data_IF_453532995899
#
_entry.id   IF_453532995899
#
_cell.length_a   1.000
_cell.length_b   1.000
_cell.length_c   1.000
_cell.angle_alpha   90.00
_cell.angle_beta   90.00
_cell.angle_gamma   90.00
#
_symmetry.space_group_name_H-M   'P 1'
#
loop_
_entity.id
_entity.type
_entity.pdbx_description
1 polymer ?
#
# COMPACT_ATOMS: atom_id res chain seq x y z
N UNK A 1 23.41 -9.32 9.28
CA UNK A 1 21.90 -9.17 9.78
C UNK A 1 21.38 -8.33 9.01
N UNK A 2 20.15 -8.17 8.10
CA UNK A 2 19.59 -7.05 6.90
C UNK A 2 19.89 -5.83 7.12
N UNK A 3 19.70 -5.12 9.11
CA UNK A 3 19.55 -4.10 9.75
C UNK A 3 20.62 -3.29 10.00
N UNK A 4 22.07 -3.71 10.14
CA UNK A 4 22.98 -3.14 10.40
C UNK A 4 23.61 -2.11 9.88
N UNK A 5 23.09 -1.42 8.90
CA UNK A 5 23.54 -0.21 8.29
C UNK A 5 22.77 0.81 8.53
N UNK A 6 21.09 0.45 9.02
CA UNK A 6 20.49 1.38 9.26
C UNK A 6 20.46 2.63 10.49
N UNK A 7 19.57 3.63 10.63
CA UNK A 7 19.97 4.62 12.14
C UNK A 7 18.64 3.57 12.88
N UNK A 8 18.70 4.15 14.27
CA UNK A 8 17.76 3.11 14.83
C UNK A 8 16.12 4.00 14.84
N UNK A 9 15.78 4.85 14.35
CA UNK A 9 14.75 5.33 13.86
C UNK A 9 14.38 4.89 12.43
N UNK A 10 15.36 4.37 11.39
CA UNK A 10 15.35 3.94 10.14
C UNK A 10 14.59 2.46 10.39
N UNK A 11 15.14 1.87 11.74
CA UNK A 11 14.77 0.49 11.89
C UNK A 11 13.58 0.32 12.39
N UNK A 12 13.10 0.58 13.44
CA UNK A 12 11.94 1.43 14.06
C UNK A 12 10.73 1.35 13.17
N UNK A 13 10.92 2.51 12.18
CA UNK A 13 9.95 2.72 10.66
C UNK A 13 9.98 1.67 10.22
N UNK A 14 10.67 0.41 9.87
CA UNK A 14 10.67 -0.46 8.76
C UNK A 14 9.17 -1.65 9.70
N UNK A 15 9.61 -1.77 11.39
CA UNK A 15 8.94 -2.78 11.98
C UNK A 15 7.68 -1.70 12.00
N UNK A 16 7.32 -0.15 12.13
CA UNK A 16 5.85 0.05 12.76
C UNK A 16 5.50 -0.15 11.06
N UNK A 17 5.92 0.21 9.74
CA UNK A 17 5.25 -0.35 8.60
C UNK A 17 5.02 -1.29 8.51
N UNK A 18 5.68 -3.05 8.83
CA UNK A 18 4.67 -3.75 8.94
C UNK A 18 3.42 -4.12 9.76
N UNK A 19 3.29 -3.27 10.77
CA UNK A 19 2.52 -3.16 11.62
C UNK A 19 1.14 -2.99 10.93
N UNK A 20 1.83 -1.25 10.32
CA UNK A 20 0.34 -0.73 9.27
C UNK A 20 0.24 -1.83 8.32
N UNK A 21 0.63 -2.07 7.59
CA UNK A 21 0.47 -3.09 6.85
C UNK A 21 -0.38 -4.66 7.42
N UNK A 22 -0.19 -5.10 8.28
CA UNK A 22 -0.62 -5.61 9.07
C UNK A 22 -1.54 -5.73 9.33
N UNK A 23 -2.20 -4.48 10.07
CA UNK A 23 -3.66 -3.59 11.00
C UNK A 23 -4.50 -3.66 9.80
N UNK A 24 -4.17 -2.80 8.94
CA UNK A 24 -4.87 -2.74 7.22
C UNK A 24 -5.50 -3.58 6.36
N UNK A 25 -4.62 -4.99 6.18
CA UNK A 25 -4.90 -6.33 6.02
C UNK A 25 -4.58 -5.83 4.82
N UNK A 26 -3.15 -5.30 4.30
CA UNK A 26 -2.56 -5.59 3.12
C UNK A 26 -1.55 -6.66 3.04
N UNK A 27 -1.40 -7.39 2.01
CA UNK A 27 -0.74 -8.48 1.51
C UNK A 27 1.13 -7.89 1.34
N UNK A 28 1.00 -7.06 1.01
CA UNK A 28 2.14 -6.05 0.64
C UNK A 28 2.35 -4.93 1.29
N UNK A 29 3.78 -4.67 1.70
CA UNK A 29 4.05 -2.95 2.29
C UNK A 29 4.59 -1.94 1.12
N UNK A 30 3.63 -1.48 1.17
CA UNK A 30 3.62 -0.27 0.06
C UNK A 30 4.61 1.02 0.38
N UNK A 31 4.50 1.71 0.00
CA UNK A 31 5.40 3.27 0.38
C UNK A 31 5.14 3.73 1.41
N UNK A 32 3.34 3.93 1.35
CA UNK A 32 2.59 4.40 2.17
C UNK A 32 2.70 3.71 3.60
N UNK A 33 2.71 2.56 3.76
CA UNK A 33 2.98 1.65 5.36
C UNK A 33 4.32 2.28 5.80
N UNK A 34 5.20 2.50 4.72
CA UNK A 34 6.58 2.73 5.35
C UNK A 34 6.75 4.46 5.67
N UNK A 35 6.28 5.09 4.47
CA UNK A 35 5.47 6.65 5.08
C UNK A 35 5.01 6.76 6.77
N UNK A 36 3.95 6.00 6.74
CA UNK A 36 3.12 5.89 8.26
C UNK A 36 4.53 5.68 9.37
N UNK A 37 5.28 4.25 8.99
CA UNK A 37 6.25 4.14 10.02
C UNK A 37 7.17 5.13 10.23
N UNK A 38 7.52 5.85 9.23
CA UNK A 38 8.93 6.91 9.00
C UNK A 38 8.10 7.99 9.89
N UNK A 39 7.04 8.72 10.25
CA UNK A 39 6.33 9.78 10.47
C UNK A 39 5.97 9.02 11.93
N UNK A 40 5.68 7.97 12.52
CA UNK A 40 5.85 7.35 13.84
C UNK A 40 7.24 7.11 14.75
N UNK A 41 7.89 7.10 13.40
CA UNK A 41 9.69 6.88 13.96
C UNK A 41 10.16 8.20 14.20
N UNK A 42 9.45 9.29 13.73
CA UNK A 42 10.18 10.72 13.51
C UNK A 42 10.77 11.06 14.85
N UNK A 43 12.25 11.80 14.54
CA UNK A 43 12.54 12.71 15.59
C UNK A 43 11.98 14.19 15.34
N UNK A 44 12.18 14.86 16.50
CA UNK A 44 11.25 16.30 16.94
C UNK A 44 11.67 17.08 15.51
N UNK A 45 12.96 16.69 15.13
CA UNK A 45 13.16 17.35 13.60
C UNK A 45 12.87 17.15 12.86
N UNK A 46 12.63 15.95 12.14
CA UNK A 46 11.76 15.48 11.08
C UNK A 46 10.37 15.54 11.65
N UNK A 47 9.86 15.47 12.57
CA UNK A 47 8.49 15.38 12.88
C UNK A 47 7.93 16.87 11.95
N UNK A 48 9.19 17.93 12.64
CA UNK A 48 8.31 19.10 12.56
C UNK A 48 8.86 19.35 10.95
N UNK A 49 9.36 18.88 10.13
CA UNK A 49 9.61 19.17 8.89
C UNK A 49 8.22 18.68 8.55
N UNK A 50 7.67 17.05 8.38
CA UNK A 50 6.64 17.00 7.84
C UNK A 50 5.27 17.44 8.04
N UNK A 51 4.94 18.15 9.43
CA UNK A 51 4.10 18.85 9.79
C UNK A 51 3.72 20.03 9.20
N UNK A 52 5.18 20.86 8.88
CA UNK A 52 5.58 21.83 8.06
C UNK A 52 4.68 21.69 6.87
N UNK A 53 4.99 20.38 6.41
CA UNK A 53 3.73 19.88 4.86
C UNK A 53 3.07 19.10 4.80
N UNK A 54 2.07 19.20 5.99
CA UNK A 54 0.92 18.89 6.32
C UNK A 54 0.64 16.76 6.58
N UNK A 55 2.07 15.93 6.60
CA UNK A 55 1.96 15.21 6.51
C UNK A 55 2.40 14.55 8.46
N UNK A 56 0.47 14.10 8.84
CA UNK A 56 0.50 13.61 10.19
C UNK A 56 0.26 12.47 9.78
N UNK A 57 0.80 11.41 10.52
CA UNK A 57 -0.13 10.25 10.65
C UNK A 57 -1.42 10.39 10.25
N UNK A 58 -1.97 10.71 10.85
CA UNK A 58 -3.74 10.74 10.33
C UNK A 58 -4.17 11.46 9.58
N UNK A 59 -3.46 12.30 8.61
CA UNK A 59 -3.68 11.95 7.80
C UNK A 59 -3.42 11.50 6.25
N UNK A 60 -2.00 10.63 6.60
CA UNK A 60 -2.07 9.96 5.81
C UNK A 60 -3.10 8.51 5.69
N UNK A 61 -3.07 7.89 7.07
CA UNK A 61 -3.95 6.99 7.32
C UNK A 61 -5.52 7.42 6.85
N UNK A 62 -6.16 8.85 7.15
CA UNK A 62 -7.27 8.89 6.66
C UNK A 62 -7.20 8.98 4.66
N UNK A 63 -6.13 9.27 3.92
CA UNK A 63 -6.21 9.26 2.45
C UNK A 63 -5.97 7.38 2.16
N UNK A 64 -5.49 6.57 2.71
CA UNK A 64 -5.34 5.17 2.50
C UNK A 64 -6.73 4.54 3.18
N UNK A 65 -7.44 4.97 3.84
CA UNK A 65 -8.81 4.98 3.74
C UNK A 65 -9.63 5.26 2.19
N UNK A 66 -9.77 6.14 2.13
CA UNK A 66 -9.72 6.37 1.03
C UNK A 66 -10.01 5.77 -0.34
N UNK A 67 -8.55 5.40 -0.19
CA UNK A 67 -8.14 5.10 -1.50
C UNK A 67 -8.02 3.16 -1.51
N UNK A 68 -8.10 2.26 -0.27
CA UNK A 68 -8.83 1.24 -0.34
C UNK A 68 -10.62 0.88 -0.64
N UNK A 69 -11.04 2.23 -1.07
CA UNK A 69 -12.19 2.32 -0.89
C UNK A 69 -12.68 2.06 -2.88
N UNK A 70 -11.52 3.00 -3.21
CA UNK A 70 -11.53 2.84 -4.95
C UNK A 70 -11.36 1.78 -5.20
N UNK A 71 -12.05 1.57 -6.36
CA UNK A 71 -11.96 0.04 -6.99
C UNK A 71 -10.19 -0.25 -7.51
N UNK A 72 -9.84 -1.45 -7.20
CA UNK A 72 -8.71 -1.62 -7.97
C UNK A 72 -9.03 -1.43 -9.25
N UNK A 73 -8.16 -1.77 -9.96
CA UNK A 73 -8.09 -0.81 -11.65
C UNK A 73 -8.37 -2.42 -12.31
N UNK A 74 -7.44 -3.43 -11.40
CA UNK A 74 -8.19 -5.14 -11.68
C UNK A 74 -9.27 -5.56 -11.16
N UNK A 75 -9.90 -4.93 -10.75
CA UNK A 75 -11.07 -5.10 -10.14
C UNK A 75 -12.20 -4.78 -11.43
N UNK A 76 -11.86 -3.09 -12.16
CA UNK A 76 -13.18 -2.83 -12.96
C UNK A 76 -12.27 -3.42 -14.36
N UNK A 77 -11.51 -4.06 -14.86
CA UNK A 77 -11.11 -5.35 -15.82
C UNK A 77 -12.07 -6.26 -15.22
N UNK A 78 -11.76 -6.99 -14.28
CA UNK A 78 -12.26 -8.27 -13.87
C UNK A 78 -14.28 -8.07 -13.66
N UNK A 79 -14.73 -6.81 -13.66
CA UNK A 79 -16.15 -6.77 -13.73
C UNK A 79 -16.55 -6.50 -14.97
N UNK A 80 -15.95 -5.93 -16.23
CA UNK A 80 -15.93 -5.57 -17.56
C UNK A 80 -16.14 -7.05 -17.97
N UNK A 81 -14.91 -8.28 -17.55
CA UNK A 81 -14.80 -9.55 -18.69
C UNK A 81 -16.04 -9.86 -17.62
N UNK A 82 -16.38 -9.91 -16.82
CA UNK A 82 -17.82 -10.98 -16.46
C UNK A 82 -18.73 -10.44 -17.09
N UNK A 83 -19.04 -9.08 -17.16
CA UNK A 83 -20.02 -7.89 -18.10
C UNK A 83 -19.75 -8.85 -19.69
N UNK A 84 -19.40 -9.09 -20.01
CA UNK A 84 -19.54 -9.50 -21.72
C UNK A 84 -19.43 -10.98 -21.47
N UNK A 85 -20.02 -11.67 -20.42
CA UNK A 85 -20.32 -13.29 -20.67
C UNK A 85 -21.92 -13.52 -20.00
N UNK A 86 -22.16 -11.85 -19.42
CA UNK A 86 -23.81 -11.65 -19.03
C UNK A 86 -24.14 -11.51 -17.05
N UNK A 87 -22.61 -11.26 -16.77
CA UNK A 87 -22.89 -11.53 -15.45
C UNK A 87 -22.46 -9.54 -14.98
N UNK A 88 -23.47 -9.32 -14.52
CA UNK A 88 -23.89 -7.88 -13.83
C UNK A 88 -23.26 -7.32 -12.50
N UNK A 89 -21.91 -7.59 -12.13
CA UNK A 89 -21.65 -7.45 -11.02
C UNK A 89 -22.81 -6.20 -9.73
N UNK A 90 -22.89 -5.24 -10.19
CA UNK A 90 -23.20 -4.38 -9.62
C UNK A 90 -24.81 -4.76 -9.80
N UNK A 91 -25.75 -5.19 -10.56
CA UNK A 91 -27.07 -6.04 -9.99
C UNK A 91 -26.64 -7.25 -9.07
N UNK A 92 -25.73 -7.72 -9.39
CA UNK A 92 -25.14 -9.43 -8.20
C UNK A 92 -25.58 -8.44 -6.20
N UNK A 93 -24.46 -7.63 -6.60
CA UNK A 93 -24.42 -6.48 -5.30
C UNK A 93 -25.51 -6.32 -4.50
N UNK A 94 -26.67 -5.40 -5.50
CA UNK A 94 -27.66 -4.65 -5.22
C UNK A 94 -28.62 -6.04 -4.69
N UNK A 95 -28.57 -7.12 -5.48
CA UNK A 95 -29.72 -8.31 -4.90
C UNK A 95 -29.18 -8.74 -3.69
N UNK A 96 -28.34 -8.83 -3.42
CA UNK A 96 -27.36 -9.41 -2.32
C UNK A 96 -28.08 -8.44 -1.42
N UNK A 97 -27.66 -7.03 -1.43
CA UNK A 97 -27.94 -5.90 -0.50
C UNK A 97 -29.40 -6.30 -0.05
N UNK A 98 -30.47 -6.06 -0.98
CA UNK A 98 -31.87 -6.38 -0.57
C UNK A 98 -32.27 -7.65 -0.11
N UNK A 99 -31.48 -9.12 -0.52
CA UNK A 99 -31.82 -10.09 0.38
C UNK A 99 -31.28 -10.35 1.80
N UNK A 100 -29.90 -9.78 1.84
CA UNK A 100 -29.27 -10.32 2.73
C UNK A 100 -28.96 -8.49 3.70
N UNK A 101 -29.24 -7.57 3.53
CA UNK A 101 -29.01 -6.18 4.13
C UNK A 101 -28.00 -5.30 3.63
N UNK A 102 -28.12 -4.13 3.95
CA UNK A 102 -27.27 -3.23 3.77
C UNK A 102 -25.08 -3.29 3.98
N UNK A 103 -25.23 -4.52 4.56
CA UNK A 103 -24.22 -4.88 5.49
C UNK A 103 -24.06 -6.40 5.00
N UNK A 104 -24.15 -6.58 4.09
CA UNK A 104 -24.34 -8.26 4.01
C UNK A 104 -22.43 -8.84 3.77
N UNK A 105 -22.04 -7.66 3.35
CA UNK A 105 -20.81 -7.56 2.61
C UNK A 105 -19.44 -6.86 3.53
N UNK A 106 -20.37 -6.59 4.89
CA UNK A 106 -19.27 -6.26 5.98
C UNK A 106 -18.31 -7.02 6.36
N UNK A 107 -18.42 -8.40 6.37
CA UNK A 107 -17.45 -9.20 6.43
C UNK A 107 -16.70 -10.29 5.51
N UNK A 108 -17.92 -10.11 4.31
CA UNK A 108 -18.13 -11.27 3.20
C UNK A 108 -16.59 -11.51 2.92
N UNK A 109 -15.83 -10.50 2.67
CA UNK A 109 -14.23 -10.92 2.12
C UNK A 109 -12.94 -10.63 2.74
N UNK A 110 -12.52 -11.84 3.18
CA UNK A 110 -10.57 -11.50 3.04
C UNK A 110 -10.59 -11.42 1.99
N UNK A 111 -10.18 -10.37 1.54
CA UNK A 111 -9.18 -9.99 0.22
C UNK A 111 -9.34 -11.18 -0.53
N UNK A 112 -9.80 -11.14 -1.73
CA UNK A 112 -10.25 -12.63 -2.64
C UNK A 112 -8.39 -12.02 -3.49
N UNK A 113 -7.96 -13.35 -3.45
CA UNK A 113 -7.09 -13.35 -4.46
C UNK A 113 -5.67 -13.81 -4.31
N UNK A 114 -4.97 -14.20 -3.43
CA UNK A 114 -3.40 -14.78 -3.81
C UNK A 114 -3.58 -15.46 -2.49
N UNK A 115 -2.89 -17.15 -2.77
CA UNK A 115 -2.81 -17.88 -1.45
C UNK A 115 -2.15 -17.62 -0.41
N UNK A 116 -2.79 -18.12 0.75
CA UNK A 116 -2.11 -18.03 2.43
C UNK A 116 -0.90 -18.52 2.10
N UNK A 117 0.13 -17.98 1.79
CA UNK A 117 1.50 -18.37 2.71
C UNK A 117 1.48 -18.20 3.67
N UNK A 118 2.50 -19.14 3.84
CA UNK A 118 2.04 -18.88 5.53
C UNK A 118 2.95 -17.91 6.50
N UNK A 119 2.53 -17.52 7.62
CA UNK A 119 2.84 -16.76 8.56
C UNK A 119 4.63 -16.38 8.33
N UNK A 120 5.01 -15.18 8.11
CA UNK A 120 6.50 -14.77 8.61
C UNK A 120 7.24 -13.87 7.50
N UNK A 121 6.62 -13.17 6.93
CA UNK A 121 7.26 -11.64 6.36
C UNK A 121 6.32 -11.16 5.59
N UNK A 122 5.58 -10.31 5.33
CA UNK A 122 4.96 -9.22 4.40
C UNK A 122 6.05 -8.16 3.97
N UNK A 123 6.03 -8.97 2.50
CA UNK A 123 6.39 -7.98 0.96
C UNK A 123 6.64 -6.86 1.18
N UNK A 124 7.56 -6.43 0.57
CA UNK A 124 7.84 -4.66 0.17
C UNK A 124 7.27 -5.59 -1.24
N UNK A 125 6.43 -4.20 -1.58
CA UNK A 125 6.26 -3.97 -3.47
C UNK A 125 7.23 -3.99 -3.96
N UNK A 126 7.14 -4.71 -5.34
CA UNK A 126 8.35 -4.60 -6.19
C UNK A 126 8.23 -3.09 -6.51
N UNK A 127 8.85 -2.28 -6.75
CA UNK A 127 9.26 -1.67 -7.59
C UNK A 127 8.58 -1.55 -8.90
N UNK A 128 7.68 -0.65 -10.13
CA UNK A 128 7.00 -1.00 -11.22
C UNK A 128 8.94 -1.16 -12.19
N UNK A 129 8.48 -2.53 -12.73
CA UNK A 129 10.03 -2.42 -13.43
C UNK A 129 10.48 -1.40 -14.30
N UNK A 130 11.34 -0.09 -14.13
CA UNK A 130 11.47 0.67 -14.92
C UNK A 130 12.23 -0.23 -16.53
N UNK A 131 11.73 0.53 -17.47
CA UNK A 131 11.91 0.20 -18.79
C UNK A 131 13.30 1.19 -18.83
N UNK A 132 14.42 0.53 -18.88
CA UNK A 132 15.63 1.41 -19.23
C UNK A 132 15.90 2.04 -20.31
N UNK A 133 15.43 3.36 -19.91
CA UNK A 133 16.15 4.31 -21.12
C UNK A 133 17.07 5.44 -20.57
N UNK A 134 17.65 4.81 -19.42
CA UNK A 134 18.48 6.53 -18.72
C UNK A 134 19.73 5.53 -18.11
N UNK A 135 20.77 5.66 -19.28
CA UNK A 135 22.10 5.00 -18.99
C UNK A 135 22.93 6.30 -19.86
N UNK A 136 22.46 7.33 -20.33
CA UNK A 136 23.55 8.34 -21.44
C UNK A 136 24.12 9.67 -20.69
N UNK A 137 23.40 9.86 -19.98
CA UNK A 137 23.87 11.23 -19.09
C UNK A 137 24.40 11.43 -17.50
N UNK A 138 25.04 11.26 -17.24
CA UNK A 138 25.92 11.58 -15.27
C UNK A 138 27.37 12.44 -15.88
N UNK A 139 26.88 13.67 -15.39
CA UNK A 139 28.03 14.84 -15.64
C UNK A 139 28.88 14.94 -14.53
N UNK A 140 28.79 13.95 -13.66
CA UNK A 140 30.12 14.23 -12.17
C UNK A 140 30.95 13.54 -12.30
N UNK A 141 31.68 12.82 -13.67
CA UNK A 141 32.59 12.01 -13.49
C UNK A 141 33.75 13.36 -13.72
N UNK A 142 34.28 14.26 -13.41
CA UNK A 142 35.44 14.66 -13.23
C UNK A 142 36.45 14.02 -12.68
N UNK A 143 37.37 13.59 -14.04
CA UNK A 143 38.81 13.53 -13.55
C UNK A 143 39.98 13.99 -11.81
N UNK A 144 40.35 13.11 -11.67
CA UNK A 144 41.85 13.51 -10.94
C UNK A 144 42.83 12.75 -11.66
N UNK A 145 43.88 13.81 -11.98
CA UNK A 145 45.12 12.70 -12.75
C UNK A 145 45.85 12.12 -11.49
#
# INVERSE_FOLDING_TARGET
MVFERFSRNARVAVVLAHEEARELGCHEIGAEHLLLGVVQAADHDLSALLDGYGLTADVIRARLAEKSTAPDESFQEDAEALRAIGIDLDAVRDAVARTFGRDAFAHALPRSGRRRRPRGHTRFTRPPRRRSSWRSEKPWRTTTT
#
